data_IF_914933932725
#
_entry.id   IF_914933932725
#
_cell.length_a   1.000
_cell.length_b   1.000
_cell.length_c   1.000
_cell.angle_alpha   90.00
_cell.angle_beta   90.00
_cell.angle_gamma   90.00
#
_symmetry.space_group_name_H-M   'P 1'
#
loop_
_entity.id
_entity.type
_entity.pdbx_description
1 polymer ?
#
# COMPACT_ATOMS: atom_id res chain seq x y z
N UNK A 1 -8.46 -14.32 -4.12
CA UNK A 1 -8.05 -15.24 -2.86
C UNK A 1 -6.23 -15.39 -2.41
N UNK A 2 -6.12 -16.19 -3.18
CA UNK A 2 -4.70 -16.27 -3.04
C UNK A 2 -3.41 -15.30 -3.22
N UNK A 3 -3.98 -14.21 -3.79
CA UNK A 3 -3.40 -12.50 -4.24
C UNK A 3 -3.34 -12.00 -3.04
N UNK A 4 -4.50 -12.25 -2.33
CA UNK A 4 -4.51 -11.49 -0.61
C UNK A 4 -3.87 -12.05 -0.22
N UNK A 5 -4.17 -13.28 0.02
CA UNK A 5 -3.19 -14.02 0.90
C UNK A 5 -1.99 -14.06 0.96
N UNK A 6 -1.12 -13.64 -0.22
CA UNK A 6 0.11 -13.51 -0.30
C UNK A 6 0.54 -11.74 0.11
N UNK A 7 -0.60 -11.42 -0.22
CA UNK A 7 -0.33 -9.55 0.45
C UNK A 7 -0.12 -9.57 1.78
N UNK A 8 -1.27 -10.40 2.50
CA UNK A 8 -1.25 -10.14 3.66
C UNK A 8 -0.17 -10.92 4.93
N UNK A 9 0.81 -11.58 3.69
CA UNK A 9 1.80 -12.26 5.06
C UNK A 9 2.57 -12.18 4.24
N UNK A 10 3.99 -11.25 4.12
CA UNK A 10 5.30 -10.73 3.45
C UNK A 10 5.60 -12.37 3.21
N UNK A 11 6.50 -12.84 2.69
CA UNK A 11 7.34 -13.65 2.29
C UNK A 11 8.28 -13.62 2.96
N UNK A 12 8.64 -14.66 4.08
CA UNK A 12 10.35 -14.83 4.37
C UNK A 12 11.11 -14.86 3.08
N UNK A 13 12.62 -14.29 3.22
CA UNK A 13 13.32 -14.27 2.40
C UNK A 13 13.65 -16.01 2.02
N UNK A 14 13.59 -16.30 0.97
CA UNK A 14 13.69 -17.73 0.38
C UNK A 14 15.26 -17.99 -0.33
N UNK A 15 15.80 -17.32 0.21
CA UNK A 15 17.60 -17.22 -0.27
C UNK A 15 18.14 -18.50 1.10
N UNK A 16 18.28 -19.25 1.28
CA UNK A 16 19.31 -20.41 1.45
C UNK A 16 20.45 -20.91 0.56
N UNK A 17 21.60 -20.88 0.74
CA UNK A 17 22.87 -21.32 0.37
C UNK A 17 23.12 -22.88 0.11
N UNK A 18 22.03 -23.40 0.59
CA UNK A 18 21.79 -25.19 0.92
C UNK A 18 20.45 -25.50 -0.47
N UNK A 19 21.56 -26.25 -2.09
CA UNK A 19 20.60 -26.57 -2.93
C UNK A 19 18.87 -27.28 -1.76
N UNK A 20 18.04 -27.29 -2.60
CA UNK A 20 17.00 -28.41 -2.38
C UNK A 20 16.18 -27.64 -0.88
N UNK A 21 16.60 -26.72 -0.10
CA UNK A 21 16.32 -26.62 1.07
C UNK A 21 15.59 -24.91 0.99
N UNK A 22 15.96 -24.50 -0.32
CA UNK A 22 15.09 -23.17 -0.77
C UNK A 22 13.68 -23.93 -1.93
N UNK A 23 13.36 -25.20 -2.09
CA UNK A 23 12.54 -25.66 -2.82
C UNK A 23 11.50 -26.16 -1.83
N UNK A 24 12.00 -26.87 -0.35
CA UNK A 24 10.88 -26.99 0.36
C UNK A 24 10.37 -25.98 1.12
N UNK A 25 10.96 -24.59 1.48
CA UNK A 25 10.64 -23.30 2.19
C UNK A 25 9.65 -22.92 1.14
N UNK A 26 9.90 -22.80 -0.27
CA UNK A 26 8.99 -22.31 -1.30
C UNK A 26 7.62 -23.05 -1.43
N UNK A 27 7.98 -24.45 -0.96
CA UNK A 27 6.33 -25.24 -1.40
C UNK A 27 5.97 -25.17 0.15
N UNK A 28 6.29 -24.51 1.30
CA UNK A 28 6.19 -24.53 2.66
C UNK A 28 5.10 -23.04 2.44
N UNK A 29 5.51 -22.09 2.21
CA UNK A 29 5.10 -20.92 1.83
C UNK A 29 3.91 -20.78 0.63
N UNK A 30 3.61 -21.56 0.35
CA UNK A 30 2.52 -21.91 -1.03
C UNK A 30 1.56 -22.79 -0.26
N UNK A 31 2.26 -23.55 0.12
CA UNK A 31 0.60 -24.29 1.16
C UNK A 31 0.37 -23.67 2.46
N UNK A 32 0.95 -22.67 3.07
CA UNK A 32 0.69 -21.12 4.39
C UNK A 32 -0.28 -20.53 3.15
N UNK A 33 0.01 -20.01 2.07
CA UNK A 33 -0.53 -19.07 0.79
C UNK A 33 -2.12 -19.58 0.83
N UNK A 34 -1.87 -20.74 0.31
CA UNK A 34 -3.51 -22.09 0.28
C UNK A 34 -4.39 -22.22 1.17
N UNK A 35 -3.86 -22.44 2.57
CA UNK A 35 -4.81 -22.49 3.82
C UNK A 35 -5.51 -22.01 4.30
N UNK A 36 -4.57 -20.39 4.01
CA UNK A 36 -5.45 -19.32 4.16
C UNK A 36 -5.86 -18.75 3.50
N UNK A 37 -5.78 -19.13 2.11
CA UNK A 37 -6.85 -18.29 0.49
C UNK A 37 -8.42 -19.29 0.98
N UNK A 38 -7.94 -20.71 1.65
CA UNK A 38 -9.14 -21.45 2.15
C UNK A 38 -9.76 -20.89 3.27
N UNK A 39 -8.92 -20.69 4.22
CA UNK A 39 -9.66 -19.84 5.43
C UNK A 39 -10.70 -18.39 5.13
N UNK A 40 -9.72 -17.97 4.64
CA UNK A 40 -10.67 -16.31 3.43
C UNK A 40 -12.03 -16.81 3.20
N UNK A 41 -11.93 -17.98 2.18
CA UNK A 41 -12.85 -18.03 1.30
C UNK A 41 -14.14 -18.32 1.95
N UNK A 42 -13.82 -19.55 3.56
CA UNK A 42 -14.88 -19.93 4.21
C UNK A 42 -15.62 -18.43 5.35
N UNK A 43 -14.89 -17.98 5.26
CA UNK A 43 -15.38 -16.46 6.05
C UNK A 43 -15.69 -15.38 5.78
N UNK A 44 -15.48 -14.80 4.69
CA UNK A 44 -16.21 -13.77 3.94
C UNK A 44 -16.19 -14.44 2.73
N UNK A 45 -17.45 -12.69 2.41
CA UNK A 45 -17.95 -13.28 0.78
C UNK A 45 -17.14 -12.66 -0.06
N UNK A 46 -17.39 -13.32 -1.87
CA UNK A 46 -16.22 -13.15 -2.76
C UNK A 46 -16.06 -11.10 -2.79
N UNK A 47 -16.86 -10.94 -2.45
CA UNK A 47 -16.90 -9.21 -2.65
C UNK A 47 -16.11 -8.91 -1.69
N UNK A 48 -16.27 -8.59 -0.44
CA UNK A 48 -15.48 -8.32 0.98
C UNK A 48 -13.82 -9.03 0.35
N UNK A 49 -13.92 -10.46 -0.03
CA UNK A 49 -12.03 -9.98 -0.31
C UNK A 49 -11.41 -9.89 -1.45
N UNK A 50 -12.82 -9.39 -2.65
CA UNK A 50 -12.14 -7.95 -3.78
C UNK A 50 -11.77 -7.19 -2.65
N UNK A 51 -12.81 -6.32 -2.09
CA UNK A 51 -12.92 -4.96 -1.09
C UNK A 51 -11.42 -5.58 0.02
N UNK A 52 -11.28 -6.37 0.46
CA UNK A 52 -10.08 -6.28 1.18
C UNK A 52 -8.94 -6.65 -0.30
N UNK A 53 -8.66 -7.05 -0.81
CA UNK A 53 -7.55 -6.85 -2.15
C UNK A 53 -7.66 -5.46 -2.50
N UNK A 54 -8.46 -4.80 -3.53
CA UNK A 54 -8.48 -3.38 -3.96
C UNK A 54 -8.22 -2.86 -2.66
N UNK A 55 -8.19 -2.74 -1.31
CA UNK A 55 -7.87 -1.54 -0.57
C UNK A 55 -6.19 -1.84 -0.31
N UNK A 56 -5.84 -3.01 -0.31
CA UNK A 56 -4.40 -3.23 -0.12
C UNK A 56 -2.68 -3.27 -1.09
N UNK A 57 -3.58 -3.32 -2.23
CA UNK A 57 -2.39 -3.17 -3.64
C UNK A 57 -1.69 -1.94 -3.87
N UNK A 58 -0.96 -1.88 -4.18
CA UNK A 58 -0.14 -1.28 -5.01
C UNK A 58 -0.53 -0.87 -5.99
N UNK A 59 -0.71 0.58 -6.78
CA UNK A 59 -0.85 0.80 -7.97
C UNK A 59 0.12 1.54 -8.44
N UNK A 60 1.68 2.18 -8.37
CA UNK A 60 2.23 2.86 -8.63
C UNK A 60 2.24 4.22 -7.61
N UNK A 61 3.04 5.10 -8.04
CA UNK A 61 2.61 6.29 -7.67
C UNK A 61 2.38 6.64 -5.53
N UNK A 62 3.13 5.68 -5.59
CA UNK A 62 2.86 5.42 -3.42
C UNK A 62 1.14 5.20 -3.26
N UNK A 63 0.38 4.90 -3.99
CA UNK A 63 -1.13 5.00 -4.07
C UNK A 63 -1.10 3.70 -3.74
N UNK A 64 -1.31 3.35 -2.16
CA UNK A 64 -1.98 2.02 -1.92
C UNK A 64 -3.23 1.94 -1.93
N UNK A 65 -3.90 0.99 -2.50
CA UNK A 65 -5.42 0.74 -2.57
C UNK A 65 -5.98 1.50 -3.24
N UNK A 66 -7.35 1.41 -3.63
CA UNK A 66 -8.39 1.60 -4.81
C UNK A 66 -8.34 3.15 -4.55
N UNK A 67 -8.74 3.83 -3.27
CA UNK A 67 -9.14 4.86 -2.92
C UNK A 67 -7.84 6.36 -3.06
N UNK A 68 -6.88 5.50 -2.40
CA UNK A 68 -5.61 6.33 -3.24
C UNK A 68 -5.19 6.93 -4.57
N UNK A 69 -4.88 5.35 -4.89
CA UNK A 69 -5.01 5.39 -6.69
C UNK A 69 -6.20 5.92 -7.07
N UNK A 70 -7.66 6.15 -7.26
CA UNK A 70 -8.38 6.87 -7.59
C UNK A 70 -8.36 8.51 -7.71
N UNK A 71 -7.71 9.12 -6.37
CA UNK A 71 -7.19 10.26 -5.48
C UNK A 71 -6.41 10.51 -6.71
N UNK A 72 -5.17 9.82 -6.48
CA UNK A 72 -3.94 9.98 -7.35
C UNK A 72 -4.13 10.29 -8.70
N UNK A 73 -4.64 9.54 -9.10
CA UNK A 73 -4.76 9.43 -10.82
C UNK A 73 -5.52 10.26 -11.39
N UNK A 74 -7.07 10.33 -10.64
CA UNK A 74 -8.23 10.77 -11.13
C UNK A 74 -8.94 12.12 -10.40
N UNK A 75 -8.35 12.41 -8.52
CA UNK A 75 -8.60 13.30 -8.56
C UNK A 75 -10.15 13.07 -7.73
N UNK A 76 -10.77 11.60 -7.79
CA UNK A 76 -12.02 11.06 -7.70
C UNK A 76 -11.79 10.34 -6.60
N UNK A 77 -13.12 9.79 -5.92
CA UNK A 77 -13.51 8.65 -5.41
C UNK A 77 -13.98 7.19 -6.01
N UNK A 78 -13.52 6.11 -5.91
CA UNK A 78 -13.88 4.99 -6.19
C UNK A 78 -15.05 4.99 -7.36
N UNK A 79 -16.04 5.40 -6.57
CA UNK A 79 -17.48 5.19 -6.80
C UNK A 79 -17.69 6.02 -7.63
N UNK A 80 -16.88 7.62 -7.72
CA UNK A 80 -16.86 8.76 -8.94
C UNK A 80 -16.51 8.23 -10.15
N UNK A 81 -15.85 7.39 -10.58
CA UNK A 81 -14.44 6.48 -11.65
C UNK A 81 -15.48 5.90 -12.73
N UNK A 82 -15.54 6.80 -13.87
CA UNK A 82 -15.99 6.38 -15.03
C UNK A 82 -15.37 4.73 -15.11
N UNK A 83 -16.23 4.10 -16.34
CA UNK A 83 -15.37 3.08 -16.54
C UNK A 83 -14.10 2.29 -17.32
N UNK A 84 -13.83 3.63 -18.17
CA UNK A 84 -12.51 3.78 -18.89
C UNK A 84 -11.46 4.02 -17.61
N UNK A 85 -11.82 4.94 -16.74
CA UNK A 85 -10.99 5.52 -15.69
C UNK A 85 -11.13 4.25 -14.31
N UNK A 86 -11.81 3.29 -14.29
CA UNK A 86 -11.78 2.00 -13.40
C UNK A 86 -10.94 0.93 -14.59
N UNK A 87 -10.91 1.08 -15.60
CA UNK A 87 -10.34 0.12 -16.24
C UNK A 87 -8.74 0.53 -16.39
N UNK A 88 -8.15 1.20 -16.20
CA UNK A 88 -6.92 2.01 -16.16
C UNK A 88 -5.99 1.31 -14.78
N UNK A 89 -6.92 1.65 -13.79
CA UNK A 89 -6.53 1.10 -12.56
C UNK A 89 -6.21 -0.11 -12.09
N UNK A 90 -7.76 -1.00 -12.52
CA UNK A 90 -7.51 -2.29 -13.10
C UNK A 90 -6.35 -3.06 -14.46
N UNK A 91 -6.01 -2.53 -15.24
CA UNK A 91 -5.41 -2.56 -15.90
C UNK A 91 -3.73 -2.36 -15.09
N UNK A 92 -3.40 -1.21 -14.60
CA UNK A 92 -2.33 -1.22 -13.70
C UNK A 92 -1.55 -2.12 -12.40
N UNK A 93 -2.74 -3.44 -11.97
CA UNK A 93 -2.82 -4.43 -11.06
C UNK A 93 -1.70 -5.16 -11.60
N UNK A 94 -1.71 -5.46 -12.34
CA UNK A 94 -0.42 -6.57 -13.10
C UNK A 94 0.95 -5.86 -12.77
N UNK A 95 1.09 -4.78 -13.65
CA UNK A 95 2.76 -3.81 -13.74
C UNK A 95 2.63 -2.70 -13.30
N UNK A 96 2.32 -2.20 -11.82
CA UNK A 96 1.84 -0.77 -11.84
C UNK A 96 3.08 0.26 -12.32
N UNK A 97 4.10 -0.21 -12.09
CA UNK A 97 5.18 1.16 -12.61
C UNK A 97 4.85 0.74 -14.69
N UNK A 98 4.83 0.08 -14.79
CA UNK A 98 4.96 -0.89 -16.66
C UNK A 98 3.53 0.14 -17.14
N UNK A 99 2.67 -0.30 -16.41
CA UNK A 99 1.06 0.54 -17.04
C UNK A 99 0.63 1.86 -16.14
N UNK A 100 1.47 2.53 -15.52
CA UNK A 100 1.09 3.81 -15.05
C UNK A 100 1.47 4.80 -16.16
N UNK A 101 -0.52 5.41 -16.44
CA UNK A 101 -0.79 6.24 -17.12
C UNK A 101 0.55 7.92 -17.26
N UNK A 102 0.75 7.77 -16.05
CA UNK A 102 1.64 8.89 -15.42
C UNK A 102 2.84 8.97 -16.31
N UNK A 103 3.70 7.48 -16.53
CA UNK A 103 4.80 7.52 -16.87
C UNK A 103 4.70 6.61 -18.36
N UNK A 104 3.82 5.87 -18.63
CA UNK A 104 3.93 5.54 -19.88
C UNK A 104 2.71 5.07 -19.93
N UNK A 105 1.93 5.93 -21.05
CA UNK A 105 0.43 6.24 -21.67
C UNK A 105 0.12 5.48 -22.32
N UNK A 106 0.92 5.68 -23.40
CA UNK A 106 0.56 4.33 -24.49
C UNK A 106 0.12 2.84 -24.02
N UNK A 107 1.45 2.25 -23.46
CA UNK A 107 1.12 0.94 -22.34
C UNK A 107 0.14 0.85 -21.48
N UNK A 108 0.10 2.17 -20.93
CA UNK A 108 -1.60 2.11 -19.83
C UNK A 108 -2.76 2.33 -20.67
N UNK A 109 -3.05 2.94 -22.39
CA UNK A 109 -3.82 3.16 -23.21
C UNK A 109 -4.57 1.66 -23.97
N UNK A 110 -3.17 1.14 -24.06
CA UNK A 110 -3.19 -0.50 -24.53
C UNK A 110 -3.49 -1.63 -23.80
N UNK A 111 -3.09 -1.25 -22.39
CA UNK A 111 -3.70 -2.15 -21.53
C UNK A 111 -5.28 -2.00 -20.44
N UNK A 112 -5.33 -0.54 -20.38
CA UNK A 112 -7.02 0.02 -20.45
C UNK A 112 -7.47 -0.81 -21.56
N UNK A 113 -7.29 -0.42 -23.01
CA UNK A 113 -8.80 -1.11 -23.70
C UNK A 113 -8.16 -2.60 -23.61
N UNK A 114 -7.37 -3.98 -23.43
CA UNK A 114 -7.58 -5.20 -23.34
C UNK A 114 -8.69 -5.72 -22.33
N UNK A 115 -8.44 -4.82 -21.10
CA UNK A 115 -9.58 -4.79 -20.01
C UNK A 115 -10.78 -4.56 -20.21
N UNK A 116 -11.11 -3.36 -21.26
CA UNK A 116 -11.96 -3.01 -21.17
C UNK A 116 -13.03 -4.33 -22.23
N UNK A 117 -12.32 -4.82 -23.54
CA UNK A 117 -12.57 -6.29 -24.54
C UNK A 117 -12.94 -7.36 -23.59
N UNK A 118 -12.17 -7.59 -22.37
CA UNK A 118 -12.37 -8.57 -21.72
C UNK A 118 -14.12 -8.31 -21.07
N UNK A 119 -14.27 -6.81 -20.13
CA UNK A 119 -15.38 -6.69 -20.07
C UNK A 119 -16.83 -7.00 -21.41
N UNK A 120 -16.41 -6.79 -22.12
CA UNK A 120 -17.14 -6.59 -23.11
C UNK A 120 -17.57 -8.33 -23.59
N UNK A 121 -16.50 -9.32 -23.77
CA UNK A 121 -16.40 -10.60 -23.57
C UNK A 121 -17.34 -11.04 -22.62
N UNK A 122 -17.36 -10.68 -21.69
CA UNK A 122 -17.84 -11.25 -20.02
C UNK A 122 -18.99 -11.09 -20.00
N UNK A 123 -19.84 -10.13 -20.99
CA UNK A 123 -21.17 -9.66 -20.88
C UNK A 123 -21.27 -8.42 -19.93
N UNK A 124 -20.13 -7.82 -19.97
CA UNK A 124 -20.37 -6.85 -19.12
C UNK A 124 -20.56 -5.31 -19.67
N UNK A 125 -20.36 -5.15 -20.87
CA UNK A 125 -20.46 -4.11 -21.77
C UNK A 125 -20.98 -4.80 -23.33
N UNK A 126 -21.79 -3.70 -23.71
CA UNK A 126 -21.95 -4.21 -25.13
C UNK A 126 -21.07 -3.72 -26.33
N UNK A 127 -20.49 -4.38 -27.26
CA UNK A 127 -19.16 -4.60 -28.42
C UNK A 127 -19.67 -3.05 -28.86
N UNK A 128 -20.33 -2.18 -28.72
CA UNK A 128 -20.86 -0.83 -29.25
C UNK A 128 -19.91 0.12 -28.28
N UNK A 129 -20.46 0.24 -27.27
CA UNK A 129 -19.65 0.52 -25.80
C UNK A 129 -18.30 0.32 -25.69
N UNK A 130 -18.12 -1.46 -25.91
CA UNK A 130 -16.67 -1.93 -25.64
C UNK A 130 -15.78 -0.20 -26.67
N UNK A 131 -16.18 -0.49 -28.53
CA UNK A 131 -15.65 -0.06 -29.11
C UNK A 131 -15.27 2.13 -28.99
N UNK A 132 -16.36 2.23 -28.55
CA UNK A 132 -16.70 3.41 -27.88
C UNK A 132 -16.15 4.16 -26.82
N UNK A 133 -15.99 3.33 -25.87
CA UNK A 133 -14.99 3.32 -24.64
C UNK A 133 -13.22 3.32 -24.62
N UNK A 134 -13.23 2.15 -26.04
CA UNK A 134 -11.98 2.65 -25.97
C UNK A 134 -10.94 3.58 -27.02
N UNK A 135 -11.97 4.56 -27.52
CA UNK A 135 -11.63 5.65 -28.25
C UNK A 135 -11.32 7.22 -27.60
N UNK A 136 -11.41 6.92 -25.73
CA UNK A 136 -11.84 7.84 -24.98
C UNK A 136 -10.20 8.36 -25.15
N UNK A 137 -9.82 9.50 -24.87
CA UNK A 137 -8.29 9.31 -24.01
C UNK A 137 -8.16 9.18 -22.71
N UNK A 138 -7.06 8.98 -22.31
CA UNK A 138 -6.96 8.73 -20.61
C UNK A 138 -6.16 10.37 -20.23
N UNK A 139 -7.81 10.79 -19.50
CA UNK A 139 -7.90 12.39 -18.91
C UNK A 139 -6.73 12.00 -16.99
N UNK A 140 -5.76 12.32 -17.18
CA UNK A 140 -5.49 12.70 -15.99
C UNK A 140 -5.93 13.47 -15.11
N UNK A 141 -5.85 13.66 -14.13
CA UNK A 141 -5.90 14.30 -12.80
C UNK A 141 -4.83 14.16 -11.47
N UNK A 142 -3.24 14.26 -12.36
CA UNK A 142 -2.34 13.38 -11.85
C UNK A 142 -1.90 14.06 -10.45
N UNK A 143 -1.77 13.98 -9.37
CA UNK A 143 -1.59 14.71 -7.89
C UNK A 143 -1.20 13.08 -7.22
N UNK A 144 0.16 12.76 -6.95
CA UNK A 144 0.92 12.40 -5.83
C UNK A 144 0.55 12.93 -4.75
N UNK A 145 0.00 11.85 -4.08
CA UNK A 145 -0.11 12.32 -2.36
C UNK A 145 1.03 11.74 -1.89
N UNK A 146 1.77 12.76 -1.70
CA UNK A 146 3.00 13.25 -1.07
C UNK A 146 2.46 13.08 0.23
N UNK A 147 3.32 12.85 1.26
CA UNK A 147 3.04 12.18 2.73
C UNK A 147 3.29 13.76 3.13
N UNK A 148 3.39 14.88 2.69
CA UNK A 148 3.47 16.36 2.85
C UNK A 148 2.27 17.09 1.89
N UNK A 149 1.54 16.53 1.55
CA UNK A 149 0.05 16.43 1.54
C UNK A 149 -1.09 16.68 2.16
N UNK A 150 -2.04 17.51 2.78
CA UNK A 150 -2.83 17.28 3.47
C UNK A 150 -2.22 18.24 4.61
N UNK A 151 -3.41 18.43 5.89
CA UNK A 151 -3.38 19.16 7.02
C UNK A 151 -1.93 18.61 7.81
N UNK A 152 -1.21 19.95 8.47
CA UNK A 152 -0.07 19.83 9.27
C UNK A 152 1.24 18.93 8.75
N UNK A 153 1.90 19.15 7.44
CA UNK A 153 2.65 17.72 6.82
C UNK A 153 3.91 18.09 7.56
N UNK A 154 4.21 19.38 8.33
CA UNK A 154 5.45 19.69 9.32
C UNK A 154 5.52 18.49 10.71
N UNK A 155 4.09 19.01 10.94
CA UNK A 155 3.72 17.85 12.50
C UNK A 155 3.72 16.97 12.11
N UNK A 156 3.10 16.15 11.10
CA UNK A 156 2.80 14.86 11.01
C UNK A 156 4.74 14.34 10.79
N UNK A 157 5.71 15.30 10.14
CA UNK A 157 6.67 14.27 9.90
C UNK A 157 7.91 14.74 11.22
N UNK A 158 7.24 16.18 12.40
CA UNK A 158 7.91 16.16 13.40
C UNK A 158 7.44 14.98 14.19
N UNK A 159 6.43 14.45 14.49
CA UNK A 159 5.45 12.91 14.99
C UNK A 159 6.46 11.62 14.67
N UNK A 160 6.35 11.78 13.04
CA UNK A 160 7.47 10.35 12.88
C UNK A 160 8.20 10.83 13.12
N UNK A 161 9.33 11.06 12.99
CA UNK A 161 10.87 11.49 13.86
C UNK A 161 10.52 11.45 14.97
N UNK A 162 9.77 12.00 15.93
CA UNK A 162 9.88 11.87 17.39
C UNK A 162 9.27 10.42 17.96
N UNK A 163 8.52 9.78 17.58
CA UNK A 163 7.91 8.67 17.78
C UNK A 163 8.62 7.24 17.23
N UNK A 164 9.47 7.47 16.16
CA UNK A 164 10.33 6.34 15.53
C UNK A 164 11.85 6.67 15.86
N UNK A 165 12.13 7.67 16.91
CA UNK A 165 13.46 7.88 17.31
C UNK A 165 13.95 6.51 18.43
N UNK A 166 15.33 6.22 18.21
CA UNK A 166 16.12 5.65 18.70
C UNK A 166 16.47 5.66 20.25
N UNK A 167 16.61 4.38 20.59
CA UNK A 167 17.67 4.62 22.10
C UNK A 167 18.61 5.41 21.49
N UNK A 168 19.09 6.61 21.80
CA UNK A 168 20.65 6.96 22.02
C UNK A 168 22.00 6.58 22.10
N UNK A 169 22.97 6.34 21.71
CA UNK A 169 23.86 5.29 21.79
C UNK A 169 25.33 6.48 21.70
N UNK A 170 25.78 6.67 23.09
CA UNK A 170 27.02 7.53 22.79
C UNK A 170 27.86 7.53 21.77
N UNK A 171 28.31 6.45 20.89
CA UNK A 171 29.26 6.24 20.06
C UNK A 171 28.41 6.97 18.99
N UNK A 172 27.27 7.41 18.67
CA UNK A 172 26.91 7.87 17.61
C UNK A 172 26.48 9.83 17.63
N UNK A 173 27.24 9.96 18.43
CA UNK A 173 27.07 11.39 18.96
C UNK A 173 29.17 12.24 18.81
N UNK A 174 28.85 12.98 18.50
CA UNK A 174 30.39 13.39 18.35
C UNK A 174 30.64 14.90 19.91
N UNK A 175 29.50 15.08 20.29
CA UNK A 175 29.09 16.02 21.08
C UNK A 175 28.10 15.34 22.65
N UNK A 176 29.28 15.38 23.86
CA UNK A 176 28.74 14.86 25.22
C UNK A 176 27.31 15.08 25.11
N UNK A 177 27.30 16.40 25.52
CA UNK A 177 26.00 17.18 25.69
C UNK A 177 25.32 17.12 24.66
N UNK A 178 24.62 16.92 23.64
CA UNK A 178 23.84 15.78 22.72
C UNK A 178 23.51 14.72 23.23
N UNK A 179 24.60 14.02 23.30
CA UNK A 179 23.83 12.87 23.92
C UNK A 179 23.23 12.61 25.25
N UNK A 180 23.70 13.08 26.01
CA UNK A 180 22.93 13.94 27.40
C UNK A 180 21.35 14.19 26.90
N UNK A 181 21.18 15.30 26.67
CA UNK A 181 19.81 16.05 25.62
C UNK A 181 19.34 14.82 25.58
N UNK A 182 19.34 14.27 24.31
CA UNK A 182 19.05 13.25 23.65
C UNK A 182 18.22 11.82 24.63
N UNK A 183 19.07 11.40 25.74
CA UNK A 183 19.03 10.71 26.97
C UNK A 183 18.08 11.19 27.74
N UNK A 184 18.00 12.24 28.09
CA UNK A 184 17.26 12.68 29.06
C UNK A 184 15.82 13.00 28.05
N UNK A 185 15.76 13.34 27.13
CA UNK A 185 14.56 13.60 26.11
C UNK A 185 14.10 11.30 26.04
N UNK A 186 14.95 10.88 25.61
CA UNK A 186 14.15 9.44 25.75
C UNK A 186 14.03 8.90 27.26
N UNK A 187 14.30 9.22 28.59
CA UNK A 187 14.03 9.18 29.49
C UNK A 187 12.44 9.64 29.87
N UNK A 188 12.43 11.21 29.67
CA UNK A 188 10.89 11.57 29.92
C UNK A 188 9.84 11.94 29.11
N UNK A 189 10.58 11.91 27.94
CA UNK A 189 9.40 12.16 26.99
C UNK A 189 8.68 11.02 26.60
N UNK A 190 7.82 10.45 26.96
CA UNK A 190 6.85 9.30 26.46
C UNK A 190 7.04 9.06 24.86
N UNK A 191 6.50 10.34 24.39
CA UNK A 191 6.23 10.14 22.88
C UNK A 191 8.04 9.88 22.05
N UNK A 192 8.59 10.31 22.76
CA UNK A 192 9.58 9.88 21.92
C UNK A 192 10.45 9.15 21.84
N UNK A 193 10.71 8.08 20.60
CA UNK A 193 10.79 6.66 20.34
C UNK A 193 9.49 5.62 21.31
N UNK A 194 8.02 6.60 21.23
CA UNK A 194 7.28 5.52 21.42
C UNK A 194 7.31 4.16 20.63
N UNK A 195 7.75 3.84 19.38
CA UNK A 195 7.53 2.99 18.48
C UNK A 195 8.68 2.08 18.94
N UNK A 196 9.67 2.46 19.59
CA UNK A 196 10.82 1.60 20.10
C UNK A 196 10.45 1.29 21.17
N UNK A 197 10.08 2.00 22.04
CA UNK A 197 9.77 1.37 23.67
C UNK A 197 8.01 0.61 23.98
N UNK A 198 7.50 0.23 22.55
CA UNK A 198 6.14 0.03 23.21
C UNK A 198 6.54 -1.64 21.58
N UNK A 199 5.58 -2.44 22.33
CA UNK A 199 5.79 -3.60 21.85
C UNK A 199 4.19 -3.94 21.18
N UNK A 200 3.38 -5.23 20.26
CA UNK A 200 2.23 -5.19 20.25
C UNK A 200 2.57 -6.56 21.13
N UNK A 201 0.99 -7.39 21.21
CA UNK A 201 1.07 -8.55 22.41
C UNK A 201 1.81 -9.68 21.80
N UNK A 202 2.26 -9.79 20.61
CA UNK A 202 2.90 -11.15 20.11
C UNK A 202 4.32 -10.60 19.84
N UNK A 203 4.85 -9.43 20.98
CA UNK A 203 6.08 -8.92 20.75
C UNK A 203 6.85 -8.27 19.40
N UNK A 204 5.68 -7.95 18.67
CA UNK A 204 6.49 -7.16 17.07
C UNK A 204 6.40 -5.80 17.53
N UNK A 205 7.15 -4.87 16.79
CA UNK A 205 7.36 -3.69 17.38
C UNK A 205 5.66 -2.91 16.21
N UNK A 206 5.22 -1.71 16.85
CA UNK A 206 3.95 -1.41 15.74
C UNK A 206 4.80 -0.55 15.12
N UNK A 207 4.04 -0.35 14.03
CA UNK A 207 4.18 0.31 12.85
C UNK A 207 2.88 1.68 12.20
N UNK A 208 3.38 2.68 12.23
CA UNK A 208 2.86 3.66 12.41
C UNK A 208 2.00 4.02 10.74
N UNK A 209 2.30 3.58 9.76
CA UNK A 209 1.90 3.89 8.93
C UNK A 209 0.47 2.72 8.55
N UNK A 210 0.99 1.32 9.10
CA UNK A 210 -0.06 0.05 8.76
C UNK A 210 -0.86 -0.02 10.01
N UNK A 211 -0.30 -0.46 11.47
CA UNK A 211 -1.23 -0.77 12.88
C UNK A 211 -2.41 0.44 12.79
N UNK A 212 -2.72 1.54 12.58
CA UNK A 212 -3.99 1.93 12.12
C UNK A 212 -4.14 2.97 13.69
N UNK A 213 -2.53 3.12 13.89
CA UNK A 213 -2.57 3.82 15.25
C UNK A 213 -3.15 5.11 15.41
N UNK A 214 -4.26 5.68 16.38
CA UNK A 214 -5.21 7.04 16.80
C UNK A 214 -4.09 7.57 17.25
N UNK A 215 -3.58 9.32 17.19
CA UNK A 215 -2.46 10.25 17.98
C UNK A 215 -3.67 11.61 17.77
N UNK A 216 -4.23 11.75 18.92
CA UNK A 216 -4.86 12.80 19.15
C UNK A 216 -4.01 13.91 19.76
N UNK A 217 -3.99 15.16 19.33
CA UNK A 217 -3.61 16.36 19.53
C UNK A 217 -4.36 17.77 19.59
N UNK A 218 -3.85 18.82 20.02
CA UNK A 218 -4.66 19.85 20.48
C UNK A 218 -4.04 20.59 19.50
N UNK A 219 -3.63 20.30 18.02
CA UNK A 219 -4.05 21.35 17.10
C UNK A 219 -5.13 21.18 16.40
N UNK A 220 -5.63 22.18 16.44
CA UNK A 220 -6.98 23.22 15.38
C UNK A 220 -6.34 22.97 13.98
N UNK A 221 -7.15 22.28 13.03
CA UNK A 221 -7.10 22.61 11.85
C UNK A 221 -7.93 23.68 10.93
#
# INVERSE_FOLDING_TARGET
TQQLAKTLYPREDVSSKIPGVSILKMVWIKLKEWITAVRLERNYTKDEIMTMYMNQIFFGSNAYGIKAAAQTFFGKNPIDLTVEEAATLVGMVNKPTRYNPAINPDKSLTRRNLVISRMAKNGFLTQEECDSIQQIPIELSYQIQDHNAGVGPYFRDMLRRTMNAKKPKRSSYSQYEDYVVDSLQWADDQLYGWLNKNHKADGTPYNLDKDGLRIYTTIDS
#
